data_IF_934832589678
#
_entry.id   IF_934832589678
#
_cell.length_a   1.000
_cell.length_b   1.000
_cell.length_c   1.000
_cell.angle_alpha   90.00
_cell.angle_beta   90.00
_cell.angle_gamma   90.00
#
_symmetry.space_group_name_H-M   'P 1'
#
loop_
_entity.id
_entity.type
_entity.pdbx_description
1 polymer ?
#
# COMPACT_ATOMS: atom_id res chain seq x y z
N UNK A 1 -29.72 33.92 12.80
CA UNK A 1 -28.92 33.24 11.74
C UNK A 1 -27.81 32.86 12.20
N UNK A 2 -26.71 31.71 12.44
CA UNK A 2 -25.49 31.65 12.69
C UNK A 2 -25.45 30.54 12.01
N UNK A 3 -24.52 30.53 11.15
CA UNK A 3 -23.89 29.14 9.87
C UNK A 3 -22.83 28.51 11.23
N UNK A 4 -24.14 27.07 11.53
CA UNK A 4 -22.99 26.40 12.28
C UNK A 4 -22.20 25.45 10.89
N UNK A 5 -21.03 26.11 10.26
CA UNK A 5 -20.23 25.00 8.95
C UNK A 5 -19.34 24.47 10.24
N UNK A 6 -20.14 23.41 10.80
CA UNK A 6 -19.60 22.02 10.93
C UNK A 6 -18.62 21.27 10.46
N UNK A 7 -17.15 21.43 10.16
CA UNK A 7 -16.14 21.22 9.84
C UNK A 7 -16.20 20.14 9.86
N UNK A 8 -16.42 19.50 9.24
CA UNK A 8 -15.97 17.70 9.45
C UNK A 8 -15.21 17.63 8.56
N UNK A 9 -13.62 17.78 9.40
CA UNK A 9 -12.34 17.11 8.80
C UNK A 9 -12.61 15.64 8.59
N UNK A 10 -13.09 15.10 7.18
CA UNK A 10 -12.55 14.07 6.85
C UNK A 10 -11.37 14.58 6.50
N UNK A 11 -10.20 13.91 7.15
CA UNK A 11 -9.01 13.40 6.39
C UNK A 11 -8.98 12.64 5.38
N UNK A 12 -9.87 13.07 4.25
CA UNK A 12 -10.04 12.53 3.12
C UNK A 12 -8.18 12.36 2.33
N UNK A 13 -7.03 11.76 2.78
CA UNK A 13 -6.03 11.86 1.59
C UNK A 13 -6.35 12.24 0.53
N UNK A 14 -6.56 13.23 0.15
CA UNK A 14 -6.68 13.42 -1.26
C UNK A 14 -6.32 12.73 -2.68
N UNK A 15 -5.38 12.15 -2.20
CA UNK A 15 -4.49 11.92 -3.20
C UNK A 15 -4.22 10.23 -3.74
N UNK A 16 -4.89 9.30 -2.91
CA UNK A 16 -4.94 8.09 -3.31
C UNK A 16 -6.72 7.48 -2.78
N UNK A 17 -7.76 7.12 -3.69
CA UNK A 17 -8.69 6.84 -3.47
C UNK A 17 -9.11 5.47 -3.29
N UNK A 18 -7.53 4.51 -3.56
CA UNK A 18 -7.47 3.35 -3.64
C UNK A 18 -6.57 2.88 -2.32
N UNK A 19 -6.33 3.75 -1.32
CA UNK A 19 -5.23 3.55 0.12
C UNK A 19 -5.93 3.22 0.95
N UNK A 20 -6.13 2.45 1.91
CA UNK A 20 -5.89 1.73 3.05
C UNK A 20 -5.11 2.42 4.19
N UNK A 21 -6.02 3.41 5.35
CA UNK A 21 -5.31 3.08 6.49
C UNK A 21 -5.12 1.77 7.58
N UNK A 22 -4.15 1.90 7.32
CA UNK A 22 -3.59 0.26 8.31
C UNK A 22 -2.51 0.73 9.08
N UNK A 23 -3.09 0.94 10.59
CA UNK A 23 -2.68 1.64 11.81
C UNK A 23 -2.20 2.74 11.80
N UNK A 24 -0.67 3.26 11.64
CA UNK A 24 -0.38 4.46 11.20
C UNK A 24 0.10 4.90 9.64
N UNK A 25 -0.15 3.80 9.11
CA UNK A 25 0.43 3.38 7.66
C UNK A 25 -1.10 3.82 7.20
N UNK A 26 -0.32 4.71 5.78
CA UNK A 26 -1.61 4.66 4.30
C UNK A 26 -1.43 3.79 3.46
N UNK A 27 -1.28 2.66 3.06
CA UNK A 27 -1.05 1.65 2.01
C UNK A 27 -1.97 1.54 0.79
N UNK A 28 -1.10 1.52 -0.36
CA UNK A 28 -1.95 1.34 -1.46
C UNK A 28 -2.04 -0.11 -2.36
N UNK A 29 -2.23 -1.49 -2.54
CA UNK A 29 -2.11 -2.21 -3.08
C UNK A 29 -1.66 -1.52 -4.90
N UNK A 30 -0.56 -2.27 -4.50
CA UNK A 30 0.14 -2.19 -5.97
C UNK A 30 0.15 -3.74 -6.78
N UNK A 31 -0.18 -3.45 -7.79
CA UNK A 31 -0.17 -5.30 -8.65
C UNK A 31 1.03 -4.88 -9.78
N UNK A 32 2.45 -5.45 -9.34
CA UNK A 32 3.24 -5.58 -10.84
C UNK A 32 3.63 -7.15 -10.94
N UNK A 33 4.06 -7.03 -12.65
CA UNK A 33 4.52 -8.20 -13.05
C UNK A 33 5.97 -8.39 -12.60
N UNK A 34 6.21 -9.15 -11.80
CA UNK A 34 7.69 -9.87 -11.64
C UNK A 34 8.14 -10.99 -12.40
N UNK A 35 9.58 -10.48 -13.32
CA UNK A 35 9.64 -11.40 -14.04
C UNK A 35 10.83 -12.39 -13.31
N UNK A 36 10.17 -14.01 -13.51
CA UNK A 36 10.75 -15.28 -13.03
C UNK A 36 9.53 -15.98 -12.59
N UNK A 37 9.99 -17.15 -12.37
CA UNK A 37 9.30 -18.39 -11.18
C UNK A 37 7.88 -17.37 -10.13
N UNK A 38 7.10 -17.80 -9.81
CA UNK A 38 5.94 -17.60 -9.20
C UNK A 38 6.74 -18.50 -7.75
N UNK A 39 6.90 -17.67 -6.68
CA UNK A 39 7.78 -17.90 -5.43
C UNK A 39 6.43 -19.37 -5.11
N UNK A 40 5.35 -18.96 -4.94
CA UNK A 40 4.21 -20.34 -4.50
C UNK A 40 4.69 -21.44 -6.09
N UNK A 41 5.01 -22.43 -5.73
CA UNK A 41 4.90 -23.30 -7.07
C UNK A 41 3.37 -23.83 -7.57
N UNK A 42 2.99 -24.31 -6.49
CA UNK A 42 0.95 -24.35 -6.99
C UNK A 42 0.22 -23.22 -7.85
N UNK A 43 0.85 -21.83 -7.90
CA UNK A 43 0.42 -20.75 -8.42
C UNK A 43 1.17 -20.73 -10.29
N UNK A 44 2.69 -21.21 -10.04
CA UNK A 44 3.24 -20.87 -11.29
C UNK A 44 2.28 -22.06 -12.65
N UNK A 45 2.56 -21.85 -13.40
CA UNK A 45 1.87 -22.54 -14.49
C UNK A 45 3.20 -22.97 -15.84
N UNK A 46 3.39 -24.04 -16.18
CA UNK A 46 4.30 -24.16 -17.06
C UNK A 46 4.66 -23.42 -17.98
N UNK A 47 5.76 -23.14 -18.20
CA UNK A 47 5.99 -21.89 -19.21
C UNK A 47 5.72 -20.73 -18.71
N UNK A 48 5.58 -20.22 -17.52
CA UNK A 48 5.05 -18.89 -16.77
C UNK A 48 6.59 -18.22 -16.59
N UNK A 49 6.93 -17.14 -17.40
CA UNK A 49 8.20 -16.52 -17.42
C UNK A 49 8.09 -15.28 -16.12
N UNK A 50 6.76 -14.78 -15.55
CA UNK A 50 6.49 -13.84 -15.43
C UNK A 50 5.34 -13.75 -14.68
N UNK A 51 5.27 -13.75 -13.51
CA UNK A 51 4.02 -13.66 -12.20
C UNK A 51 3.24 -11.75 -11.98
N UNK A 52 2.23 -12.22 -12.03
CA UNK A 52 1.25 -10.43 -11.14
C UNK A 52 1.44 -10.93 -9.61
N UNK A 53 2.84 -10.61 -9.16
CA UNK A 53 2.53 -10.14 -7.86
C UNK A 53 2.13 -8.88 -6.97
N UNK A 54 1.30 -8.98 -5.95
CA UNK A 54 -0.03 -8.10 -5.11
C UNK A 54 1.27 -7.33 -4.49
N UNK A 55 1.38 -6.28 -3.78
CA UNK A 55 2.05 -5.78 -2.65
C UNK A 55 1.46 -4.59 -1.93
N UNK A 56 1.67 -4.56 -1.04
CA UNK A 56 0.83 -2.90 -0.56
C UNK A 56 2.33 -1.86 -0.17
N UNK A 57 1.93 -1.09 -0.83
CA UNK A 57 2.79 0.31 -0.22
C UNK A 57 2.49 0.99 0.37
N UNK A 58 3.17 1.98 1.30
CA UNK A 58 2.71 2.86 1.91
C UNK A 58 3.29 3.78 1.26
N UNK A 59 2.40 4.34 0.77
CA UNK A 59 2.99 6.51 0.21
C UNK A 59 3.36 7.25 1.23
N UNK A 60 3.38 6.79 2.59
CA UNK A 60 3.77 7.87 3.66
C UNK A 60 5.35 7.33 3.63
N UNK A 61 5.56 6.64 4.47
CA UNK A 61 7.24 6.24 4.23
C UNK A 61 7.83 5.38 3.23
N UNK A 62 7.14 4.76 2.01
CA UNK A 62 7.78 4.29 0.95
C UNK A 62 7.71 2.83 1.30
N UNK A 63 7.64 2.24 2.53
CA UNK A 63 7.61 0.63 2.57
C UNK A 63 6.54 0.15 1.71
N UNK A 64 7.32 -1.55 0.77
CA UNK A 64 7.00 -2.11 0.22
C UNK A 64 6.74 -3.48 0.72
N UNK A 65 5.48 -4.38 0.76
CA UNK A 65 5.43 -5.23 1.85
C UNK A 65 4.12 -6.00 1.15
N UNK A 66 4.15 -7.51 1.15
CA UNK A 66 3.00 -8.57 0.77
C UNK A 66 1.67 -8.49 1.43
N UNK A 67 1.76 -8.23 2.24
CA UNK A 67 0.67 -8.32 3.65
C UNK A 67 0.92 -7.10 4.54
N UNK A 68 -0.26 -6.52 5.06
CA UNK A 68 0.00 -6.01 6.22
C UNK A 68 0.58 -6.46 7.64
N UNK A 69 0.68 -7.41 8.00
CA UNK A 69 1.39 -8.08 8.65
C UNK A 69 2.71 -8.00 8.55
N UNK A 70 3.16 -8.02 7.69
CA UNK A 70 4.79 -7.38 7.21
C UNK A 70 5.25 -5.83 7.39
N UNK A 71 4.01 -4.93 7.39
CA UNK A 71 4.49 -3.44 7.85
C UNK A 71 5.13 -3.52 9.06
N UNK A 72 5.94 -2.21 9.26
CA UNK A 72 5.99 -2.11 10.74
C UNK A 72 5.13 -1.66 11.34
N UNK A 73 4.98 -1.69 12.66
CA UNK A 73 4.26 -0.60 13.61
C UNK A 73 4.12 0.16 13.52
N UNK A 74 5.69 0.75 13.32
CA UNK A 74 5.39 2.71 12.97
C UNK A 74 5.53 2.79 11.63
N UNK A 75 4.87 3.71 11.08
CA UNK A 75 5.05 4.03 10.33
C UNK A 75 6.24 5.62 10.13
N UNK A 76 7.68 5.45 9.51
CA UNK A 76 8.30 6.64 9.69
C UNK A 76 8.43 7.21 8.68
N UNK A 77 7.63 8.66 7.97
CA UNK A 77 8.25 8.87 7.17
C UNK A 77 9.47 9.62 7.18
N UNK A 78 10.16 9.64 7.86
CA UNK A 78 11.70 10.42 7.98
C UNK A 78 12.40 9.72 7.36
N UNK A 79 12.53 8.13 6.83
CA UNK A 79 13.07 7.19 6.33
C UNK A 79 13.37 7.84 4.88
N UNK A 80 12.71 8.85 4.28
CA UNK A 80 13.06 9.28 2.81
C UNK A 80 14.13 10.56 3.11
N UNK A 81 15.17 9.59 3.23
CA UNK A 81 16.48 10.79 3.03
C UNK A 81 16.69 10.90 1.48
N UNK A 82 16.18 11.68 1.21
CA UNK A 82 16.47 12.41 -0.29
C UNK A 82 16.93 12.04 -1.10
#
# INVERSE_FOLDING_TARGET
MPDSDSYSKRASAPQHPDAEQVGEHLVIDKTQWCPGPHPDPHRQRDGQTEYLERYLRCVQCGVEVLREDDLPETCDPEGKTR
#
